data_IF_285297646192
#
_entry.id   IF_285297646192
#
_cell.length_a   1.000
_cell.length_b   1.000
_cell.length_c   1.000
_cell.angle_alpha   90.00
_cell.angle_beta   90.00
_cell.angle_gamma   90.00
#
_symmetry.space_group_name_H-M   'P 1'
#
loop_
_entity.id
_entity.type
_entity.pdbx_description
1 polymer ?
#
# COMPACT_ATOMS: atom_id res chain seq x y z
N UNK A 1 -49.22 49.74 1.01
CA UNK A 1 -48.52 50.72 1.81
C UNK A 1 -47.66 50.45 2.92
N UNK A 2 -46.54 51.09 2.98
CA UNK A 2 -45.45 51.90 3.04
C UNK A 2 -45.12 50.08 4.51
N UNK A 3 -43.68 49.62 4.65
CA UNK A 3 -42.45 50.38 4.26
C UNK A 3 -41.43 49.02 4.60
N UNK A 4 -40.50 48.52 4.08
CA UNK A 4 -39.16 48.17 4.23
C UNK A 4 -38.40 48.38 5.83
N UNK A 5 -37.80 47.25 6.01
CA UNK A 5 -36.79 47.44 7.19
C UNK A 5 -35.77 46.82 7.33
N UNK A 6 -34.65 47.02 6.36
CA UNK A 6 -33.45 45.94 6.67
C UNK A 6 -32.43 46.64 7.68
N UNK A 7 -31.31 46.21 8.33
CA UNK A 7 -30.08 46.70 9.14
C UNK A 7 -29.30 45.56 8.89
N UNK A 8 -28.63 45.50 8.51
CA UNK A 8 -26.92 44.61 8.76
C UNK A 8 -25.80 45.52 9.89
N UNK A 9 -25.03 44.99 10.64
CA UNK A 9 -24.35 44.89 11.27
C UNK A 9 -23.03 44.51 10.92
N UNK A 10 -22.22 45.50 10.23
CA UNK A 10 -20.83 45.08 9.62
C UNK A 10 -20.17 45.91 10.59
N UNK A 11 -19.05 45.15 11.50
CA UNK A 11 -17.76 46.50 12.55
C UNK A 11 -16.64 45.83 11.96
N UNK A 12 -16.38 46.59 11.20
CA UNK A 12 -14.63 46.69 10.52
C UNK A 12 -14.21 47.54 11.65
N UNK A 13 -12.95 46.91 12.28
CA UNK A 13 -12.25 47.00 13.92
C UNK A 13 -10.67 47.17 12.57
N UNK A 14 -10.19 48.52 12.14
CA UNK A 14 -8.89 48.56 12.16
C UNK A 14 -8.14 49.47 13.71
N UNK A 15 -7.15 48.50 14.04
CA UNK A 15 -6.31 49.40 14.95
C UNK A 15 -5.10 49.83 14.11
N UNK A 16 -5.10 50.90 13.90
CA UNK A 16 -3.03 50.98 13.30
C UNK A 16 -2.47 52.05 14.44
N UNK A 17 -0.76 51.65 14.79
CA UNK A 17 0.11 52.47 15.00
C UNK A 17 0.01 52.37 16.53
N UNK A 18 1.34 51.67 17.15
CA UNK A 18 1.90 52.01 18.17
C UNK A 18 3.09 51.04 18.10
N UNK A 19 4.47 51.26 17.40
CA UNK A 19 5.69 51.08 17.05
C UNK A 19 6.29 51.25 18.87
N UNK A 20 6.39 50.14 19.46
CA UNK A 20 7.48 49.71 20.43
C UNK A 20 8.77 49.23 19.73
N UNK A 21 9.78 49.85 19.56
CA UNK A 21 10.95 49.22 19.31
C UNK A 21 11.48 48.43 20.59
N UNK A 22 11.27 47.34 20.94
CA UNK A 22 11.98 46.20 21.83
C UNK A 22 13.16 46.03 20.97
N UNK A 23 14.53 46.52 21.07
CA UNK A 23 15.66 45.75 20.53
C UNK A 23 15.72 44.25 21.59
N UNK A 24 15.21 43.04 20.87
CA UNK A 24 15.70 42.34 21.31
C UNK A 24 16.71 41.29 20.45
N UNK A 25 17.58 41.51 20.95
CA UNK A 25 18.99 41.24 20.46
C UNK A 25 18.75 39.20 20.16
N UNK A 26 18.04 38.07 19.16
CA UNK A 26 17.98 37.57 19.09
C UNK A 26 18.86 36.42 19.47
N UNK A 27 19.40 36.39 20.72
CA UNK A 27 20.84 35.16 20.77
C UNK A 27 19.76 34.02 20.28
N UNK A 28 20.51 33.72 18.45
CA UNK A 28 20.32 32.66 18.08
C UNK A 28 20.78 31.56 19.19
N UNK A 29 20.24 30.62 20.01
CA UNK A 29 20.76 29.67 20.72
C UNK A 29 21.64 28.82 19.33
N UNK A 30 22.20 28.42 18.82
CA UNK A 30 23.03 27.50 18.03
C UNK A 30 22.55 26.27 18.91
N UNK A 31 21.52 25.69 18.79
CA UNK A 31 21.60 24.03 18.71
C UNK A 31 22.81 23.27 18.41
N UNK A 32 23.37 23.11 19.34
CA UNK A 32 24.43 22.18 19.43
C UNK A 32 23.94 20.25 18.55
N UNK A 33 24.61 20.48 17.41
CA UNK A 33 24.22 19.55 16.53
C UNK A 33 23.96 17.89 17.37
N UNK A 34 22.57 17.56 17.79
CA UNK A 34 22.79 16.33 18.34
C UNK A 34 23.93 15.07 17.55
N UNK A 35 24.45 14.68 18.61
CA UNK A 35 25.59 13.43 18.39
C UNK A 35 25.17 12.42 17.60
N UNK A 36 26.03 12.46 16.71
CA UNK A 36 25.39 11.43 15.47
C UNK A 36 25.23 9.94 16.38
N UNK A 37 24.26 9.31 15.48
CA UNK A 37 23.36 8.09 16.45
C UNK A 37 24.59 7.05 15.97
N UNK A 38 25.54 6.40 16.92
CA UNK A 38 26.34 5.40 16.51
C UNK A 38 26.17 4.62 15.43
N UNK A 39 27.03 4.37 14.31
CA UNK A 39 26.84 3.54 13.18
C UNK A 39 26.05 2.29 13.53
N UNK A 40 24.84 2.03 13.08
CA UNK A 40 23.93 0.59 13.83
C UNK A 40 25.14 -0.07 12.97
N UNK A 41 25.84 -1.18 13.88
CA UNK A 41 26.53 -2.74 13.23
C UNK A 41 25.52 -2.62 11.75
N UNK A 42 26.19 -3.13 10.68
CA UNK A 42 25.39 -3.25 9.82
C UNK A 42 24.89 -4.77 10.17
N UNK A 43 23.57 -4.72 9.41
CA UNK A 43 22.87 -6.45 9.86
C UNK A 43 23.84 -7.32 8.83
N UNK A 44 24.13 -7.64 9.28
CA UNK A 44 24.81 -9.06 8.06
C UNK A 44 23.83 -9.11 7.35
N UNK A 45 24.37 -8.85 6.06
CA UNK A 45 23.39 -9.13 4.53
C UNK A 45 23.06 -10.47 4.57
N UNK A 46 21.74 -10.15 4.55
CA UNK A 46 20.88 -11.49 4.07
C UNK A 46 21.32 -12.78 2.83
N UNK A 47 21.67 -13.53 3.83
CA UNK A 47 22.47 -14.89 2.92
C UNK A 47 21.63 -15.37 1.76
N UNK A 48 21.61 -15.69 0.60
CA UNK A 48 20.52 -16.18 0.10
C UNK A 48 19.20 -17.20 0.58
N UNK A 49 18.31 -17.31 0.41
CA UNK A 49 17.09 -17.48 1.09
C UNK A 49 17.49 -19.49 0.80
N UNK A 50 17.84 -19.83 1.98
CA UNK A 50 17.84 -21.78 1.81
C UNK A 50 16.53 -22.15 1.39
N UNK A 51 16.40 -22.72 0.34
CA UNK A 51 15.07 -23.58 -0.18
C UNK A 51 14.93 -24.82 0.37
N UNK A 52 15.52 -25.25 1.38
CA UNK A 52 14.86 -26.16 2.54
C UNK A 52 14.72 -25.47 3.42
N UNK A 53 14.30 -24.43 3.80
CA UNK A 53 13.93 -23.92 4.92
C UNK A 53 12.27 -23.32 4.40
N UNK A 54 12.22 -23.24 3.13
CA UNK A 54 10.49 -23.01 2.32
C UNK A 54 9.65 -24.24 2.58
N UNK A 55 10.06 -24.98 3.06
CA UNK A 55 8.60 -26.30 3.38
C UNK A 55 9.41 -26.67 4.78
N UNK A 56 8.19 -26.44 5.63
CA UNK A 56 8.84 -26.83 7.02
C UNK A 56 7.28 -27.98 7.33
N UNK A 57 7.57 -29.39 7.85
CA UNK A 57 6.71 -30.28 7.86
C UNK A 57 6.11 -30.05 9.40
N UNK A 58 4.15 -30.02 9.40
CA UNK A 58 3.50 -29.86 10.89
C UNK A 58 2.67 -30.92 11.02
N UNK A 59 2.79 -31.38 12.89
CA UNK A 59 1.61 -32.39 12.86
C UNK A 59 0.83 -32.74 11.81
N UNK A 60 -0.08 -33.88 11.88
CA UNK A 60 -1.15 -34.38 10.39
C UNK A 60 -0.37 -34.65 9.34
N UNK A 61 0.21 -34.26 9.30
CA UNK A 61 0.80 -34.62 7.79
C UNK A 61 1.21 -33.27 6.63
N UNK A 62 0.58 -32.19 7.36
CA UNK A 62 0.33 -31.11 6.69
C UNK A 62 1.83 -30.26 6.39
N UNK A 63 1.95 -29.27 5.72
CA UNK A 63 2.81 -28.07 5.57
C UNK A 63 2.58 -27.00 5.63
N UNK A 64 3.88 -26.36 6.41
CA UNK A 64 3.83 -24.58 5.88
C UNK A 64 4.91 -24.45 4.82
N UNK A 65 4.21 -23.74 3.78
CA UNK A 65 5.38 -22.92 2.74
C UNK A 65 5.25 -22.07 2.72
N UNK A 66 6.72 -21.74 2.73
CA UNK A 66 7.48 -19.95 2.53
C UNK A 66 7.10 -19.41 1.32
N UNK A 67 6.35 -18.50 0.64
CA UNK A 67 6.41 -17.91 -0.50
C UNK A 67 6.96 -16.55 -0.71
N UNK A 68 8.03 -16.34 -0.95
CA UNK A 68 8.82 -14.78 -0.86
C UNK A 68 8.00 -14.05 -2.00
N UNK A 69 8.07 -12.67 -2.13
CA UNK A 69 7.62 -11.95 -3.02
C UNK A 69 8.61 -10.96 -4.15
N UNK A 70 8.87 -11.94 -4.83
CA UNK A 70 10.11 -11.49 -6.09
C UNK A 70 9.60 -11.34 -7.45
N UNK A 71 10.32 -10.97 -8.23
CA UNK A 71 10.19 -10.67 -9.85
C UNK A 71 9.35 -11.93 -10.83
N UNK A 72 10.60 -13.38 -10.00
CA UNK A 72 10.28 -14.49 -10.29
C UNK A 72 8.71 -14.96 -9.91
N UNK A 73 8.32 -15.01 -8.45
CA UNK A 73 7.25 -15.61 -8.05
C UNK A 73 6.36 -14.18 -7.91
N UNK A 74 5.76 -13.20 -8.62
CA UNK A 74 4.98 -12.28 -8.49
C UNK A 74 4.66 -11.92 -10.39
N UNK A 75 3.48 -11.53 -10.57
CA UNK A 75 3.19 -10.58 -11.31
C UNK A 75 2.07 -9.80 -11.30
N UNK A 76 2.79 -8.99 -12.42
CA UNK A 76 2.27 -6.99 -12.51
C UNK A 76 1.03 -6.80 -13.09
N UNK A 77 -0.52 -6.90 -12.90
CA UNK A 77 -1.19 -6.11 -13.04
C UNK A 77 -1.87 -7.19 -13.71
N UNK A 78 -1.67 -8.37 -13.85
CA UNK A 78 -2.69 -9.31 -14.65
C UNK A 78 -2.64 -10.32 -13.98
N UNK A 79 -4.23 -10.87 -13.95
CA UNK A 79 -4.17 -12.45 -13.88
C UNK A 79 -3.94 -13.56 -15.13
N UNK A 80 -3.37 -14.13 -15.34
CA UNK A 80 -2.68 -15.23 -16.38
C UNK A 80 -2.79 -16.48 -16.30
N UNK A 81 -4.05 -17.36 -16.73
CA UNK A 81 -3.84 -18.58 -16.20
C UNK A 81 -2.87 -19.32 -17.09
N UNK A 82 -1.68 -18.94 -18.41
CA UNK A 82 -1.11 -19.11 -18.99
C UNK A 82 0.24 -19.41 -17.83
N UNK A 83 0.70 -19.09 -17.03
CA UNK A 83 1.70 -18.86 -16.14
C UNK A 83 1.96 -19.98 -15.46
N UNK A 84 3.33 -20.36 -15.56
CA UNK A 84 3.48 -21.70 -14.28
C UNK A 84 3.16 -21.44 -13.04
N UNK A 85 3.07 -22.45 -12.40
CA UNK A 85 2.49 -22.18 -10.65
C UNK A 85 3.99 -22.15 -9.80
N UNK A 86 4.43 -21.46 -9.35
CA UNK A 86 5.53 -20.64 -9.03
C UNK A 86 5.82 -21.51 -7.08
N UNK A 87 4.32 -22.07 -6.87
CA UNK A 87 4.69 -23.19 -6.08
C UNK A 87 3.31 -24.37 -6.37
N UNK A 88 3.14 -25.52 -5.14
CA UNK A 88 2.41 -26.51 -5.45
C UNK A 88 1.97 -27.19 -3.98
N UNK A 89 0.68 -27.12 -3.55
CA UNK A 89 0.41 -27.22 -2.34
C UNK A 89 -0.37 -28.62 -2.59
N UNK A 90 -1.34 -29.19 -1.23
CA UNK A 90 -1.81 -29.95 -0.89
C UNK A 90 -3.23 -28.83 -0.44
N UNK A 91 -4.46 -29.41 -0.61
CA UNK A 91 -5.25 -29.20 0.52
C UNK A 91 -5.12 -29.25 2.18
N UNK A 92 -5.54 -28.20 3.05
CA UNK A 92 -5.44 -27.96 4.17
C UNK A 92 -3.39 -27.37 4.25
N UNK A 93 -2.83 -27.15 3.42
CA UNK A 93 -1.33 -27.06 3.97
C UNK A 93 -1.78 -25.02 3.95
N UNK A 94 -0.43 -24.49 5.00
CA UNK A 94 -0.30 -23.39 5.36
C UNK A 94 0.63 -22.60 3.87
N UNK A 95 0.32 -22.14 3.87
CA UNK A 95 0.88 -20.75 3.16
C UNK A 95 1.43 -19.04 3.57
N UNK A 96 2.87 -19.17 3.96
CA UNK A 96 3.41 -17.69 4.34
C UNK A 96 3.53 -17.23 3.37
N UNK A 97 2.81 -16.23 2.67
CA UNK A 97 3.29 -15.36 1.73
C UNK A 97 3.66 -13.91 2.01
N UNK A 98 4.26 -13.49 0.93
CA UNK A 98 5.06 -12.19 1.21
C UNK A 98 4.24 -11.58 0.01
N UNK A 99 3.89 -10.60 0.24
CA UNK A 99 3.44 -9.27 -0.96
C UNK A 99 4.09 -8.61 -1.21
N UNK A 100 4.62 -7.97 -3.02
CA UNK A 100 5.26 -6.99 -2.90
C UNK A 100 3.82 -5.57 -2.86
N UNK A 101 4.63 -4.35 -2.85
CA UNK A 101 3.59 -2.90 -2.98
C UNK A 101 3.61 -2.96 -4.53
N UNK A 102 2.24 -2.02 -4.89
CA UNK A 102 1.89 -1.59 -6.91
C UNK A 102 3.15 -1.59 -6.86
N UNK A 103 2.86 -1.98 -8.60
CA UNK A 103 4.34 -1.52 -9.43
C UNK A 103 5.43 -2.27 -9.36
N UNK A 104 5.44 -3.56 -8.54
CA UNK A 104 6.52 -4.58 -8.59
C UNK A 104 7.53 -3.52 -7.46
N UNK A 105 7.06 -3.13 -6.54
CA UNK A 105 7.68 -2.32 -5.01
C UNK A 105 7.84 -0.66 -6.08
N UNK A 106 7.10 -0.51 -6.56
CA UNK A 106 7.61 0.98 -7.44
C UNK A 106 7.12 2.26 -6.43
N UNK A 107 6.37 1.53 -5.77
CA UNK A 107 5.11 2.83 -5.25
C UNK A 107 5.82 2.89 -3.62
N UNK A 108 6.97 3.46 -3.17
CA UNK A 108 7.50 3.40 -1.85
C UNK A 108 7.87 5.05 -1.47
N UNK A 109 7.82 4.93 -0.32
CA UNK A 109 8.46 6.64 0.45
C UNK A 109 9.51 7.33 -0.36
N UNK A 110 8.90 8.83 -1.10
CA UNK A 110 9.77 9.11 -2.12
C UNK A 110 9.29 9.32 -3.32
N UNK A 111 8.31 8.00 -3.69
CA UNK A 111 8.07 7.92 -5.21
C UNK A 111 6.68 9.25 -5.82
N UNK A 112 7.38 9.70 -6.60
CA UNK A 112 5.74 10.95 -6.71
C UNK A 112 5.15 10.60 -7.76
N UNK A 113 3.94 11.51 -7.64
CA UNK A 113 2.64 11.34 -8.00
C UNK A 113 3.12 10.57 -9.41
N UNK A 114 3.71 12.18 -10.48
CA UNK A 114 4.09 11.59 -11.71
C UNK A 114 4.52 10.41 -11.76
N UNK A 115 5.26 9.77 -11.28
CA UNK A 115 6.07 8.54 -11.33
C UNK A 115 5.09 7.17 -11.01
N UNK A 116 3.82 7.55 -10.46
CA UNK A 116 3.02 6.49 -10.20
C UNK A 116 1.98 6.81 -11.12
N UNK A 117 1.67 7.68 -11.90
CA UNK A 117 1.11 8.05 -13.01
C UNK A 117 1.31 7.39 -14.85
N UNK A 118 3.25 7.32 -14.27
CA UNK A 118 3.57 6.76 -16.10
C UNK A 118 3.68 5.74 -15.61
N UNK A 119 3.91 4.95 -14.11
CA UNK A 119 3.56 3.61 -14.05
C UNK A 119 2.34 3.09 -14.29
N UNK A 120 1.12 4.17 -14.30
CA UNK A 120 0.15 3.35 -14.73
C UNK A 120 -0.26 3.52 -16.25
N UNK A 121 0.06 4.55 -16.57
CA UNK A 121 0.06 4.62 -18.21
C UNK A 121 0.84 4.03 -19.18
N UNK A 122 2.18 3.99 -18.89
CA UNK A 122 3.20 3.26 -19.99
C UNK A 122 2.59 1.68 -20.76
N UNK A 123 1.33 0.91 -19.83
CA UNK A 123 1.09 -0.27 -20.24
C UNK A 123 -0.38 -0.33 -20.15
N UNK A 124 -0.99 0.27 -21.35
CA UNK A 124 -2.86 0.07 -21.09
C UNK A 124 -2.99 -1.08 -20.59
N UNK A 125 -4.29 -1.01 -20.01
CA UNK A 125 -4.48 -1.98 -19.22
C UNK A 125 -4.00 -2.88 -18.36
N UNK A 126 -3.04 -2.79 -18.00
CA UNK A 126 -2.30 -3.56 -16.96
C UNK A 126 -2.85 -2.92 -15.89
N UNK A 127 -3.03 -3.72 -14.53
CA UNK A 127 -3.39 -3.32 -13.26
C UNK A 127 -1.99 -2.71 -12.65
N UNK A 128 -2.17 -2.01 -11.41
CA UNK A 128 -1.00 -1.52 -11.11
C UNK A 128 -0.65 -2.37 -9.53
N UNK A 129 -1.72 -3.71 -9.90
CA UNK A 129 -1.27 -4.70 -8.84
C UNK A 129 -0.21 -5.90 -8.65
N UNK A 130 0.65 -5.72 -7.98
CA UNK A 130 1.50 -6.93 -7.64
C UNK A 130 0.94 -8.01 -7.40
N UNK A 131 0.99 -9.71 -7.87
CA UNK A 131 -0.06 -10.55 -7.54
C UNK A 131 1.39 -11.47 -6.95
N UNK A 132 1.34 -12.04 -6.02
CA UNK A 132 2.26 -13.40 -5.66
C UNK A 132 1.70 -14.55 -5.77
N UNK A 133 2.67 -15.44 -7.18
CA UNK A 133 1.84 -16.56 -7.50
C UNK A 133 1.87 -16.96 -8.70
N UNK A 134 1.20 -17.87 -9.69
CA UNK A 134 -0.13 -18.51 -9.35
C UNK A 134 0.38 -19.46 -8.55
N UNK A 135 -0.49 -20.20 -6.89
CA UNK A 135 0.01 -21.41 -6.43
C UNK A 135 -1.00 -22.11 -6.76
N UNK A 136 -0.52 -23.59 -7.26
CA UNK A 136 -1.25 -24.72 -7.39
C UNK A 136 -1.52 -25.55 -6.79
N UNK A 137 -2.87 -26.22 -6.85
CA UNK A 137 -3.30 -26.77 -5.76
C UNK A 137 -3.60 -28.33 -5.90
N UNK A 138 -3.18 -29.32 -5.65
CA UNK A 138 -3.25 -30.24 -5.81
C UNK A 138 -4.58 -31.14 -5.49
N UNK A 139 -5.31 -32.11 -7.04
CA UNK A 139 -6.80 -32.20 -6.81
C UNK A 139 -7.57 -31.10 -7.30
N UNK A 140 -7.20 -29.91 -7.00
CA UNK A 140 -8.02 -28.92 -7.47
C UNK A 140 -8.80 -28.85 -9.20
N UNK A 141 -9.79 -29.10 -9.15
CA UNK A 141 -10.48 -29.22 -10.38
C UNK A 141 -11.87 -27.91 -10.72
N UNK A 142 -11.64 -27.96 -12.16
CA UNK A 142 -12.89 -26.25 -12.49
C UNK A 142 -14.27 -26.97 -12.29
N UNK A 143 -14.71 -26.35 -11.63
CA UNK A 143 -16.51 -26.52 -10.25
C UNK A 143 -15.98 -26.49 -8.94
N UNK A 144 -14.83 -26.84 -8.56
CA UNK A 144 -14.40 -26.81 -7.14
C UNK A 144 -14.33 -25.05 -6.26
N UNK A 145 -14.74 -24.87 -5.34
CA UNK A 145 -14.52 -24.15 -4.04
C UNK A 145 -13.59 -24.03 -3.56
N UNK A 146 -12.31 -23.42 -3.36
CA UNK A 146 -11.72 -22.73 -2.79
C UNK A 146 -12.40 -21.67 -1.55
N UNK A 147 -11.87 -22.37 -0.38
CA UNK A 147 -12.07 -21.89 1.30
C UNK A 147 -10.84 -21.74 1.47
N UNK A 148 -10.21 -20.42 1.65
CA UNK A 148 -9.22 -19.81 2.20
C UNK A 148 -9.20 -18.93 3.35
N UNK A 149 -8.57 -19.33 4.38
CA UNK A 149 -8.76 -19.12 5.93
C UNK A 149 -7.59 -17.70 5.99
N UNK A 150 -7.31 -16.65 5.95
CA UNK A 150 -6.22 -15.77 6.33
C UNK A 150 -6.33 -15.66 7.83
N UNK A 151 -4.96 -16.30 8.10
CA UNK A 151 -4.65 -16.73 9.52
C UNK A 151 -4.12 -15.72 10.37
N UNK A 152 -3.17 -14.74 9.53
CA UNK A 152 -2.94 -13.26 10.17
C UNK A 152 -2.50 -12.18 8.77
N UNK A 153 -2.46 -11.56 8.67
CA UNK A 153 -1.58 -10.35 7.99
C UNK A 153 -0.37 -9.18 8.97
N UNK A 154 0.61 -9.63 8.38
CA UNK A 154 1.18 -8.85 8.84
C UNK A 154 1.58 -7.12 8.00
N UNK A 155 1.36 -5.81 8.42
CA UNK A 155 1.72 -5.08 7.26
C UNK A 155 3.02 -4.59 7.22
N UNK A 156 3.26 -4.17 5.91
CA UNK A 156 4.80 -3.54 5.97
C UNK A 156 4.43 -2.47 7.09
N UNK A 157 5.80 -1.30 7.44
CA UNK A 157 6.35 -0.26 8.09
C UNK A 157 5.72 0.91 7.85
N UNK A 158 5.22 0.72 6.33
CA UNK A 158 4.65 2.11 5.72
C UNK A 158 3.62 1.65 5.01
N UNK A 159 2.46 2.96 4.52
CA UNK A 159 1.61 2.56 3.51
C UNK A 159 1.30 3.76 2.29
N UNK A 160 1.00 3.73 1.14
CA UNK A 160 0.64 4.68 0.37
C UNK A 160 -0.78 4.77 0.34
N UNK A 161 -1.48 5.81 0.13
CA UNK A 161 -2.62 6.40 -0.50
C UNK A 161 -2.72 7.55 -1.39
N UNK A 162 -3.19 7.29 -2.42
CA UNK A 162 -3.07 8.57 -3.40
C UNK A 162 -4.30 8.81 -4.64
N UNK A 163 -4.19 9.47 -5.44
CA UNK A 163 -5.04 9.70 -6.45
C UNK A 163 -4.03 9.81 -7.99
N UNK A 164 -4.22 8.91 -8.53
CA UNK A 164 -3.53 9.53 -10.37
C UNK A 164 -4.92 10.03 -10.74
N UNK A 165 -3.96 11.48 -10.96
CA UNK A 165 -4.72 12.97 -11.35
C UNK A 165 -5.66 12.13 -12.52
N UNK A 166 -6.80 13.44 -12.96
CA UNK A 166 -7.67 12.75 -13.68
C UNK A 166 -8.07 12.24 -14.69
N UNK A 167 -7.81 10.82 -13.70
CA UNK A 167 -7.56 9.30 -14.79
C UNK A 167 -8.83 8.33 -13.86
N UNK A 168 -8.72 8.15 -12.98
CA UNK A 168 -9.14 6.99 -12.16
C UNK A 168 -9.77 7.43 -10.77
N UNK A 169 -10.41 6.95 -10.04
CA UNK A 169 -10.81 6.80 -9.04
C UNK A 169 -12.46 7.85 -8.98
N UNK A 170 -13.26 7.82 -8.35
CA UNK A 170 -14.66 8.01 -8.29
C UNK A 170 -14.93 9.19 -8.88
N UNK A 171 -14.02 9.92 -8.10
CA UNK A 171 -14.56 11.81 -8.63
C UNK A 171 -13.01 12.32 -9.60
N UNK A 172 -12.23 12.09 -10.62
CA UNK A 172 -11.46 12.07 -11.30
C UNK A 172 -11.30 14.05 -11.75
N UNK A 173 -12.50 14.30 -12.61
CA UNK A 173 -12.62 15.61 -12.40
C UNK A 173 -12.70 16.92 -11.31
N UNK A 174 -12.95 16.33 -10.10
CA UNK A 174 -13.06 17.22 -8.84
C UNK A 174 -11.79 17.29 -8.84
N UNK A 175 -10.69 15.85 -8.39
CA UNK A 175 -9.17 15.90 -7.82
C UNK A 175 -8.50 15.92 -9.52
N UNK A 176 -8.26 17.17 -10.22
CA UNK A 176 -7.50 17.32 -11.05
C UNK A 176 -5.94 17.24 -10.62
N UNK A 177 -5.69 17.15 -9.43
CA UNK A 177 -4.00 17.46 -9.06
C UNK A 177 -4.20 16.23 -8.40
N UNK A 178 -3.22 15.88 -9.28
CA UNK A 178 -2.67 14.36 -8.45
C UNK A 178 -1.97 14.54 -7.03
N UNK A 179 -2.25 13.87 -6.09
CA UNK A 179 -1.45 13.87 -4.75
C UNK A 179 -1.14 12.11 -4.22
N UNK A 180 0.15 12.15 -3.62
CA UNK A 180 0.17 10.63 -2.70
C UNK A 180 1.26 11.42 -1.29
N UNK A 181 0.33 10.17 -0.76
CA UNK A 181 0.75 10.47 0.88
C UNK A 181 0.79 9.33 1.03
N UNK A 182 2.42 9.11 1.61
CA UNK A 182 3.28 7.84 2.42
C UNK A 182 2.77 8.04 4.04
N UNK A 183 2.64 7.44 4.65
CA UNK A 183 2.54 6.97 5.91
C UNK A 183 3.27 5.98 6.87
N UNK A 184 3.68 6.33 7.69
CA UNK A 184 4.38 5.75 8.56
C UNK A 184 3.33 4.70 9.61
N UNK A 185 3.63 3.52 9.96
CA UNK A 185 2.73 2.52 10.58
C UNK A 185 2.84 2.18 12.01
N UNK A 186 2.19 2.84 13.10
CA UNK A 186 2.60 2.32 14.20
C UNK A 186 1.69 0.84 14.53
N UNK A 187 2.59 0.11 14.06
CA UNK A 187 2.12 -1.69 14.48
C UNK A 187 1.79 -2.27 15.55
N UNK A 188 2.60 -1.50 16.57
CA UNK A 188 2.40 -1.64 18.10
C UNK A 188 0.89 -1.20 18.36
N UNK A 189 0.44 -0.01 18.13
CA UNK A 189 -1.12 0.86 18.16
C UNK A 189 -1.67 0.21 17.21
N UNK A 190 -1.70 -0.36 15.75
CA UNK A 190 -2.28 -0.70 14.89
C UNK A 190 -2.86 0.40 14.54
N UNK A 191 -2.42 1.61 14.15
CA UNK A 191 -3.00 2.65 13.81
C UNK A 191 -2.18 3.76 12.80
N UNK A 192 -2.44 4.98 12.31
CA UNK A 192 -1.65 5.69 11.57
C UNK A 192 -2.10 7.23 12.01
N UNK A 193 -1.16 8.05 11.70
CA UNK A 193 -1.71 9.53 11.85
C UNK A 193 -1.68 9.71 10.19
N UNK A 194 -2.81 10.14 9.65
CA UNK A 194 -2.87 10.82 8.27
C UNK A 194 -2.50 12.02 7.98
N UNK A 195 -3.42 13.05 9.11
CA UNK A 195 -2.64 14.64 8.87
C UNK A 195 -2.78 14.66 10.49
N UNK A 196 -2.15 15.89 10.73
CA UNK A 196 -1.94 15.85 12.32
C UNK A 196 -3.47 16.19 12.66
N UNK A 197 -3.43 15.28 14.27
CA UNK A 197 -4.42 15.56 15.07
C UNK A 197 -5.27 14.37 14.16
N UNK A 198 -5.34 13.85 13.07
CA UNK A 198 -6.06 12.75 12.60
C UNK A 198 -5.59 11.15 11.86
N UNK A 199 -5.89 10.67 13.33
CA UNK A 199 -5.35 9.18 13.68
C UNK A 199 -6.45 8.31 12.97
N UNK A 200 -5.99 7.21 12.16
CA UNK A 200 -6.97 5.66 11.26
C UNK A 200 -6.24 4.77 11.95
N UNK A 201 -7.16 3.81 12.39
CA UNK A 201 -6.93 2.49 13.07
C UNK A 201 -6.56 1.55 11.42
N UNK A 202 -5.40 0.68 12.08
CA UNK A 202 -5.32 0.01 10.53
C UNK A 202 -5.94 -1.58 10.87
N UNK A 203 -6.96 -1.71 9.78
CA UNK A 203 -7.72 -3.01 9.67
C UNK A 203 -7.25 -3.65 8.58
N UNK A 204 -5.94 -4.40 8.44
CA UNK A 204 -5.14 -5.03 7.32
C UNK A 204 -6.66 -6.10 6.58
N UNK A 205 -6.34 -5.82 5.00
CA UNK A 205 -7.13 -7.03 4.41
C UNK A 205 -6.91 -7.20 3.13
N UNK A 206 -6.40 -8.07 2.50
CA UNK A 206 -6.11 -8.47 1.23
C UNK A 206 -7.24 -7.80 -0.27
N UNK A 207 -6.42 -6.73 -0.62
CA UNK A 207 -7.64 -5.69 -1.94
C UNK A 207 -7.41 -6.89 -2.96
N UNK A 208 -6.66 -7.61 -3.32
CA UNK A 208 -6.83 -8.93 -4.51
C UNK A 208 -6.55 -10.14 -4.03
N UNK A 209 -7.46 -10.88 -4.63
CA UNK A 209 -7.93 -12.30 -4.03
C UNK A 209 -8.27 -12.91 -5.34
N UNK A 210 -7.48 -13.88 -6.04
CA UNK A 210 -8.50 -14.55 -6.88
C UNK A 210 -8.24 -16.09 -7.40
N UNK A 211 -8.79 -16.51 -8.38
CA UNK A 211 -8.06 -17.90 -9.06
C UNK A 211 -8.00 -17.86 -10.43
N UNK A 212 -7.38 -18.47 -10.86
CA UNK A 212 -7.15 -18.07 -12.38
C UNK A 212 -8.11 -18.65 -13.16
N UNK A 213 -8.63 -17.76 -14.60
CA UNK A 213 -9.75 -18.06 -15.49
C UNK A 213 -9.83 -18.99 -16.45
N UNK A 214 -11.26 -19.86 -16.14
CA UNK A 214 -10.93 -20.85 -17.14
C UNK A 214 -10.62 -20.81 -18.18
N UNK A 215 -10.87 -19.44 -18.99
CA UNK A 215 -10.85 -19.04 -20.37
C UNK A 215 -9.45 -18.97 -20.61
N UNK A 216 -8.81 -19.34 -21.21
CA UNK A 216 -7.77 -18.76 -21.78
C UNK A 216 -7.29 -16.94 -21.70
N UNK A 217 -5.97 -16.74 -21.15
CA UNK A 217 -5.82 -14.91 -21.53
C UNK A 217 -5.58 -14.30 -20.58
N UNK A 218 -4.75 -13.08 -20.46
CA UNK A 218 -4.63 -11.78 -19.78
C UNK A 218 -5.70 -11.34 -19.27
N UNK A 219 -5.83 -11.41 -17.89
CA UNK A 219 -6.89 -10.14 -17.32
C UNK A 219 -6.48 -9.23 -16.41
N UNK A 220 -6.88 -8.34 -16.81
CA UNK A 220 -6.57 -6.70 -15.79
C UNK A 220 -7.29 -7.53 -14.41
N UNK A 221 -6.72 -6.56 -13.38
CA UNK A 221 -6.05 -7.44 -11.82
C UNK A 221 -7.04 -6.22 -11.44
N UNK A 222 -7.52 -5.09 -12.08
CA UNK A 222 -8.38 -4.05 -11.56
C UNK A 222 -9.42 -4.45 -11.56
N UNK A 223 -10.80 -4.90 -12.45
CA UNK A 223 -11.74 -4.54 -12.18
C UNK A 223 -12.16 -6.00 -10.87
N UNK A 224 -12.80 -6.23 -10.28
CA UNK A 224 -13.29 -7.52 -9.47
C UNK A 224 -14.09 -8.03 -10.70
N UNK A 225 -14.48 -9.90 -10.69
CA UNK A 225 -14.94 -10.38 -11.51
C UNK A 225 -14.83 -11.59 -10.95
N UNK A 226 -15.71 -12.98 -11.75
CA UNK A 226 -15.70 -14.05 -12.18
C UNK A 226 -14.32 -14.03 -12.46
N UNK A 227 -13.86 -15.61 -11.30
CA UNK A 227 -12.28 -15.86 -11.34
C UNK A 227 -12.27 -16.73 -11.19
#
# INVERSE_FOLDING_TARGET
MKRRGLIAFAAAGVIGGGAWLTTATAIRAQQQPAPAAPPTQAVPPIGPADPKLQIVPVPEGKKVHLLPATLETTQWGWFNNAQPPVLRINSGDTVVMETMMHSHNQVIPGTTIEQIKKLRTDFPGRGPHTLTGPIYIEGAEPGDVLKITINKIVPRAYAANFNVPAMFGQFPQQFQDGQVRYMYLDLDKMQTEFIPGVVVPLRPFPGTLGVARAEPGQYSSVPPGRY
#
